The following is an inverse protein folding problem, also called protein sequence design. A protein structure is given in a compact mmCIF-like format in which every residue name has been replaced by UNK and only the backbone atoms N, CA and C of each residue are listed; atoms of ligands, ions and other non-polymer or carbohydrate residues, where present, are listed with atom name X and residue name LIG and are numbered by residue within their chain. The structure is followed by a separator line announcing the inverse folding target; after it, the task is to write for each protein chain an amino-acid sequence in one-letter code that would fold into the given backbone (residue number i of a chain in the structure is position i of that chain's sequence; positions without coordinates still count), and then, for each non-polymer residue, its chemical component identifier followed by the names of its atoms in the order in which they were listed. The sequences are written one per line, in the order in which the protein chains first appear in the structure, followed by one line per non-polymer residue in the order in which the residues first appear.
data_IF_850393574257
#
_entry.id   IF_850393574257
#
_cell.length_a   1.000
_cell.length_b   1.000
_cell.length_c   1.000
_cell.angle_alpha   90.00
_cell.angle_beta   90.00
_cell.angle_gamma   90.00
#
_symmetry.space_group_name_H-M   'P 1'
#
loop_
_entity.id
_entity.type
_entity.pdbx_description
1 polymer ?
#
# COMPACT_ATOMS: atom_id res chain seq x y z
N UNK A 1 7.32 -4.59 21.25
CA UNK A 1 6.58 -3.00 20.63
C UNK A 1 7.83 -2.48 19.98
N UNK A 2 7.87 -2.48 18.83
CA UNK A 2 8.65 -1.73 17.52
C UNK A 2 9.44 -1.46 16.20
N UNK A 3 8.88 -2.90 15.67
CA UNK A 3 9.03 -2.92 14.31
C UNK A 3 7.89 -2.59 13.49
N UNK A 4 6.31 -2.67 13.84
CA UNK A 4 5.34 -2.43 12.59
C UNK A 4 5.10 -0.90 12.55
N UNK A 5 5.80 -0.15 13.93
CA UNK A 5 5.74 1.21 13.29
C UNK A 5 6.57 1.93 12.54
N UNK A 6 7.54 0.82 12.20
CA UNK A 6 8.52 1.36 10.90
C UNK A 6 7.63 1.17 9.57
N UNK A 7 7.00 -0.01 9.54
CA UNK A 7 6.51 -0.77 8.37
C UNK A 7 5.30 0.51 8.56
N UNK A 8 4.65 1.37 9.25
CA UNK A 8 3.64 1.94 8.84
C UNK A 8 4.13 3.54 8.44
N UNK A 9 5.30 3.66 9.04
CA UNK A 9 5.99 4.86 9.00
C UNK A 9 6.49 4.86 7.57
N UNK A 10 6.84 3.76 7.47
CA UNK A 10 7.42 3.89 5.92
C UNK A 10 6.55 3.75 4.28
N UNK A 11 5.41 3.34 4.83
CA UNK A 11 4.18 3.34 3.94
C UNK A 11 3.85 4.61 3.91
N UNK A 12 3.58 5.68 4.77
CA UNK A 12 3.53 7.13 5.01
C UNK A 12 3.90 8.04 4.09
N UNK A 13 5.42 7.68 4.47
CA UNK A 13 6.78 8.46 3.81
C UNK A 13 6.45 8.27 2.15
N UNK A 14 6.29 6.56 1.71
CA UNK A 14 5.92 6.42 0.35
C UNK A 14 4.74 7.38 0.05
N UNK A 15 4.13 7.49 0.41
CA UNK A 15 2.24 7.63 0.47
C UNK A 15 2.58 9.19 0.00
N UNK A 16 3.53 9.81 0.58
CA UNK A 16 3.64 11.25 0.30
C UNK A 16 4.79 11.26 -0.50
N UNK A 17 5.48 11.29 -1.06
CA UNK A 17 6.26 10.46 -2.35
C UNK A 17 5.50 10.40 -3.24
N UNK A 18 4.49 9.65 -3.23
CA UNK A 18 3.73 9.34 -4.50
C UNK A 18 2.29 9.92 -4.65
N UNK A 19 2.20 11.23 -3.80
CA UNK A 19 0.92 12.17 -3.68
C UNK A 19 -0.39 10.84 -3.77
N UNK A 20 -0.16 10.41 -2.62
CA UNK A 20 -1.51 9.15 -2.87
C UNK A 20 -1.46 8.96 -1.09
N UNK A 21 -2.65 8.27 -0.59
CA UNK A 21 -2.74 7.64 0.45
C UNK A 21 -1.81 6.40 0.57
N UNK A 22 -1.72 6.15 2.81
CA UNK A 22 -1.27 5.19 2.69
C UNK A 22 -1.75 3.40 2.24
N UNK A 23 -3.39 3.52 2.35
CA UNK A 23 -4.19 2.20 1.48
C UNK A 23 -3.87 2.21 0.40
N UNK A 24 -3.87 3.19 -0.51
CA UNK A 24 -3.22 2.92 -1.83
C UNK A 24 -2.09 2.61 -2.20
N UNK A 25 -0.75 3.03 -1.01
CA UNK A 25 0.37 2.56 -1.47
C UNK A 25 0.24 1.02 -1.06
N UNK A 26 -0.48 0.52 0.11
CA UNK A 26 -0.30 -0.94 0.17
C UNK A 26 -1.50 -1.80 -0.50
N UNK A 27 -2.49 -1.05 -1.10
CA UNK A 27 -3.34 -1.57 -2.27
C UNK A 27 -1.93 -1.56 -3.61
N UNK A 28 -1.63 -0.98 -3.99
CA UNK A 28 -0.80 -1.20 -4.79
C UNK A 28 0.26 -1.94 -5.16
N UNK A 29 1.01 -2.11 -3.92
CA UNK A 29 1.35 -3.29 -3.66
C UNK A 29 1.04 -4.64 -3.86
N UNK A 30 -0.04 -5.11 -3.63
CA UNK A 30 -0.58 -6.20 -3.03
C UNK A 30 -1.29 -6.86 -4.80
N UNK A 31 -1.43 -5.73 -5.48
CA UNK A 31 -1.86 -5.68 -6.73
C UNK A 31 -0.84 -6.22 -7.53
N UNK A 32 0.45 -5.76 -7.62
CA UNK A 32 1.74 -5.66 -8.03
C UNK A 32 2.23 -7.09 -7.58
N UNK A 33 2.36 -7.16 -6.65
CA UNK A 33 3.43 -8.33 -6.01
C UNK A 33 3.16 -9.51 -6.93
N UNK A 34 1.68 -9.97 -7.57
CA UNK A 34 1.32 -11.21 -8.07
C UNK A 34 0.42 -10.97 -8.77
N UNK A 35 0.06 -12.28 -10.34
CA UNK A 35 -0.75 -11.90 -11.12
C UNK A 35 -2.18 -12.64 -10.57
N UNK A 36 -1.79 -13.64 -9.08
CA UNK A 36 -2.99 -14.03 -8.11
C UNK A 36 -3.47 -13.65 -7.37
N UNK A 37 -2.72 -12.55 -7.12
CA UNK A 37 -3.38 -11.50 -6.14
C UNK A 37 -4.47 -10.47 -5.94
N UNK A 38 -5.54 -10.86 -5.79
CA UNK A 38 -6.69 -9.86 -5.22
C UNK A 38 -7.14 -9.30 -4.14
N UNK A 39 -6.56 -8.37 -3.80
CA UNK A 39 -6.55 -7.67 -2.29
C UNK A 39 -8.19 -7.55 -2.55
N UNK A 40 -9.12 -7.80 -1.21
CA UNK A 40 -10.86 -7.77 -1.21
C UNK A 40 -10.55 -6.19 0.20
N UNK A 41 -10.67 -5.20 0.13
CA UNK A 41 -10.55 -4.51 1.24
C UNK A 41 -11.88 -4.23 1.54
N UNK A 42 -12.42 -4.05 2.94
CA UNK A 42 -13.62 -3.65 3.23
C UNK A 42 -13.55 -2.27 3.68
N UNK A 43 -14.59 -1.86 3.51
CA UNK A 43 -15.30 -0.51 3.83
C UNK A 43 -16.67 0.39 3.68
N UNK A 44 -17.17 1.01 4.63
CA UNK A 44 -18.34 1.26 5.07
C UNK A 44 -18.91 2.81 4.44
N UNK A 45 -17.70 3.02 3.98
CA UNK A 45 -17.58 5.13 3.47
C UNK A 45 -17.11 4.85 1.71
N UNK A 46 -17.81 5.62 0.72
CA UNK A 46 -17.93 6.00 0.01
C UNK A 46 -16.38 6.56 -0.68
N UNK A 47 -16.03 7.50 0.57
CA UNK A 47 -14.81 7.98 -0.02
C UNK A 47 -13.49 6.91 -0.22
N UNK A 48 -13.78 6.18 1.27
CA UNK A 48 -12.46 5.08 0.72
C UNK A 48 -12.28 3.69 0.08
N UNK A 49 -14.02 3.61 -0.78
CA UNK A 49 -13.74 2.90 -1.64
C UNK A 49 -13.15 3.84 -2.96
N UNK A 50 -13.66 4.80 -3.18
CA UNK A 50 -12.81 5.45 -4.00
C UNK A 50 -11.65 5.76 -4.08
N UNK A 51 -10.91 6.17 -2.60
CA UNK A 51 -9.34 5.56 -2.07
C UNK A 51 -8.92 4.25 -2.85
N UNK A 52 -9.84 3.27 -2.47
CA UNK A 52 -9.38 1.41 -2.64
C UNK A 52 -9.33 1.08 -3.81
N UNK A 53 -9.87 2.11 -4.80
CA UNK A 53 -10.10 1.77 -6.30
C UNK A 53 -9.00 2.39 -7.42
N UNK A 54 -9.01 3.74 -6.99
CA UNK A 54 -7.81 4.52 -7.22
C UNK A 54 -5.91 3.82 -7.24
N UNK A 55 -6.64 2.78 -6.19
CA UNK A 55 -5.02 2.31 -6.18
C UNK A 55 -4.50 1.51 -7.66
N UNK A 56 -5.50 0.90 -8.19
CA UNK A 56 -5.25 0.69 -9.49
C UNK A 56 -3.88 1.12 -9.91
N UNK A 57 -4.59 2.10 -10.06
CA UNK A 57 -3.74 3.30 -11.01
C UNK A 57 -2.45 3.59 -10.46
N UNK A 58 -2.00 3.63 -9.28
CA UNK A 58 -1.07 3.99 -8.45
C UNK A 58 0.43 2.80 -8.98
N UNK A 59 1.42 3.31 -9.90
CA UNK A 59 2.13 2.57 -10.64
C UNK A 59 4.09 3.16 -9.63
N UNK A 60 3.78 1.31 -8.12
CA UNK A 60 5.14 1.92 -7.84
C UNK A 60 6.29 1.96 -8.71
N UNK A 61 7.47 2.36 -7.98
CA UNK A 61 8.89 2.18 -8.73
C UNK A 61 9.48 0.97 -8.14
N UNK A 62 10.09 0.65 -9.07
CA UNK A 62 11.01 -0.77 -9.13
C UNK A 62 11.97 -0.49 -7.38
N UNK A 63 12.17 0.68 -6.89
CA UNK A 63 13.13 0.80 -5.84
C UNK A 63 11.73 1.05 -4.42
N UNK A 64 10.87 1.53 -4.66
CA UNK A 64 9.67 1.62 -3.79
C UNK A 64 9.02 0.42 -3.56
N UNK A 65 9.02 -0.92 -4.79
CA UNK A 65 8.46 -1.81 -4.29
C UNK A 65 9.72 -3.15 -4.03
N UNK A 66 10.93 -2.84 -3.66
CA UNK A 66 11.91 -3.23 -3.39
C UNK A 66 11.78 -2.72 -1.72
N UNK A 67 11.82 -1.68 -0.96
CA UNK A 67 11.42 -1.04 0.06
C UNK A 67 10.48 -1.82 0.57
N UNK A 68 8.79 -2.02 0.29
CA UNK A 68 8.30 -3.02 0.36
C UNK A 68 8.01 -4.07 0.86
N UNK A 69 8.63 -4.67 -0.23
CA UNK A 69 9.07 -6.32 -0.32
C UNK A 69 9.80 -6.69 1.42
N UNK A 70 10.55 -5.85 1.81
CA UNK A 70 11.90 -5.88 2.96
C UNK A 70 10.89 -6.08 4.22
N UNK A 71 9.86 -5.08 3.99
CA UNK A 71 8.85 -4.77 5.77
C UNK A 71 8.64 -6.13 6.04
N UNK A 72 9.14 -6.25 7.29
CA UNK A 72 8.49 -7.04 7.86
C UNK A 72 7.25 -7.17 8.11
N UNK A 73 6.01 -8.77 7.67
CA UNK A 73 5.33 -8.48 7.90
C UNK A 73 4.25 -8.31 9.52
N UNK A 74 3.09 -7.67 9.19
CA UNK A 74 2.54 -7.86 10.42
C UNK A 74 2.36 -8.93 11.70
N UNK A 75 2.29 -8.67 12.79
CA UNK A 75 2.09 -10.35 13.48
C UNK A 75 1.04 -10.34 13.83
#
# INVERSE_FOLDING_TARGET
MGRTSGARAEIAAMAAEAEATPTQVALAWLLGHSPVILPIPGTARIDHLEENLAAERLRLTPAQRDRLDRLPAPA
#
